data_IF_125219838618
#
_entry.id   IF_125219838618
#
_cell.length_a   1.000
_cell.length_b   1.000
_cell.length_c   1.000
_cell.angle_alpha   90.00
_cell.angle_beta   90.00
_cell.angle_gamma   90.00
#
_symmetry.space_group_name_H-M   'P 1'
#
loop_
_entity.id
_entity.type
_entity.pdbx_description
1 polymer ?
#
# COMPACT_ATOMS: atom_id res chain seq x y z
N UNK A 1 21.53 0.84 1.40
CA UNK A 1 21.34 0.15 0.90
C UNK A 1 19.54 0.25 1.00
N UNK A 2 19.12 1.13 0.23
CA UNK A 2 17.38 1.72 0.63
C UNK A 2 16.51 0.53 -0.05
N UNK A 3 15.18 0.54 1.00
CA UNK A 3 14.10 -0.51 0.26
C UNK A 3 13.58 0.37 -0.40
N UNK A 4 13.82 0.86 -1.93
CA UNK A 4 13.22 1.51 -2.49
C UNK A 4 11.73 1.72 -3.22
N UNK A 5 11.63 0.73 -4.05
CA UNK A 5 10.78 -0.01 -4.24
C UNK A 5 10.90 -1.30 -4.70
N UNK A 6 9.72 -2.30 -3.85
CA UNK A 6 9.90 -3.49 -4.05
C UNK A 6 8.58 -4.30 -4.73
N UNK A 7 7.98 -5.58 -5.46
CA UNK A 7 6.70 -5.90 -5.66
C UNK A 7 6.21 -6.63 -4.43
N UNK A 8 4.95 -6.84 -3.82
CA UNK A 8 4.15 -7.72 -3.01
C UNK A 8 3.21 -8.41 -3.97
N UNK A 9 3.81 -9.95 -4.08
CA UNK A 9 2.84 -10.83 -5.11
C UNK A 9 1.60 -11.40 -3.86
N UNK A 10 1.43 -11.38 -2.80
CA UNK A 10 0.39 -11.94 -2.11
C UNK A 10 -0.50 -11.00 -2.00
N UNK A 11 -0.67 -9.52 -2.14
CA UNK A 11 -1.32 -8.01 -2.12
C UNK A 11 -1.02 -7.52 -3.45
N UNK A 12 -0.41 -8.09 -4.76
CA UNK A 12 -0.51 -7.37 -5.90
C UNK A 12 -0.24 -6.06 -6.08
N UNK A 13 0.73 -5.33 -5.71
CA UNK A 13 1.25 -4.07 -5.50
C UNK A 13 2.45 -3.81 -5.11
N UNK A 14 2.60 -2.63 -5.47
CA UNK A 14 3.88 -1.84 -5.77
C UNK A 14 4.38 -1.52 -3.66
N UNK A 15 5.58 -1.51 -3.01
CA UNK A 15 5.98 -1.35 -1.76
C UNK A 15 7.30 -0.59 -1.57
N UNK A 16 7.33 -0.22 -0.67
CA UNK A 16 9.29 0.60 -0.28
C UNK A 16 8.33 1.83 -0.14
N UNK A 17 9.89 2.61 0.37
CA UNK A 17 10.10 3.69 1.17
C UNK A 17 9.54 4.99 0.04
N UNK A 18 9.72 4.54 -1.44
CA UNK A 18 9.03 5.33 -3.03
C UNK A 18 7.78 5.71 -3.40
N UNK A 19 6.63 4.62 -2.45
CA UNK A 19 5.62 4.34 -2.88
C UNK A 19 4.78 4.78 -2.17
N UNK A 20 4.11 5.92 -2.39
CA UNK A 20 3.16 6.97 -1.37
C UNK A 20 1.86 5.84 -1.59
N UNK A 21 1.11 6.06 -0.62
CA UNK A 21 -0.03 5.36 -0.34
C UNK A 21 -1.00 5.99 0.73
N UNK A 22 -2.10 5.30 0.75
CA UNK A 22 -3.16 5.79 1.93
C UNK A 22 -2.91 4.66 2.76
N UNK A 23 -3.27 5.10 4.41
CA UNK A 23 -3.53 3.97 5.00
C UNK A 23 -4.34 3.39 4.89
N UNK A 24 -4.27 1.85 5.01
CA UNK A 24 -5.11 0.82 5.21
C UNK A 24 -6.31 0.49 5.91
N UNK A 25 -6.40 1.41 6.92
CA UNK A 25 -7.44 1.16 8.00
C UNK A 25 -8.69 2.32 7.35
N UNK A 26 -9.73 1.61 7.44
CA UNK A 26 -11.27 1.48 6.92
C UNK A 26 -11.41 3.09 7.16
N UNK A 27 -12.14 3.43 5.72
CA UNK A 27 -12.18 5.25 6.01
C UNK A 27 -11.11 6.44 6.33
N UNK A 28 -9.70 5.66 6.52
CA UNK A 28 -8.28 6.35 6.54
C UNK A 28 -7.91 6.62 5.23
N UNK A 29 -7.72 8.42 5.20
CA UNK A 29 -7.21 8.55 3.84
C UNK A 29 -6.05 9.19 4.48
N UNK A 30 -4.96 8.92 5.62
CA UNK A 30 -3.76 9.51 5.68
C UNK A 30 -3.13 9.30 5.11
N UNK A 31 -1.81 9.99 4.19
CA UNK A 31 -0.97 9.69 3.27
C UNK A 31 0.34 8.91 4.25
N UNK A 32 0.94 7.98 3.62
CA UNK A 32 2.17 7.61 4.25
C UNK A 32 2.82 6.73 2.68
N UNK A 33 4.26 6.29 3.14
CA UNK A 33 4.44 5.19 1.95
C UNK A 33 3.86 3.96 2.25
N UNK A 34 4.61 3.06 1.62
CA UNK A 34 4.57 1.45 1.95
C UNK A 34 6.01 1.04 2.28
N UNK A 35 6.53 1.78 3.10
CA UNK A 35 8.16 1.40 3.43
C UNK A 35 7.58 0.47 5.17
N UNK A 36 8.71 -0.15 5.36
CA UNK A 36 8.63 -0.44 6.88
C UNK A 36 8.59 -0.05 8.01
N UNK A 37 8.36 1.17 8.16
CA UNK A 37 8.05 2.47 8.81
C UNK A 37 6.32 2.08 9.43
N UNK A 38 5.85 1.67 8.23
CA UNK A 38 4.11 1.63 8.39
C UNK A 38 3.42 0.25 8.07
N UNK A 39 4.11 -1.13 8.00
CA UNK A 39 4.12 -1.90 7.70
C UNK A 39 3.37 -2.77 9.05
N UNK A 40 2.30 -3.43 9.23
CA UNK A 40 1.96 -3.97 10.36
C UNK A 40 2.41 -5.57 10.14
N UNK A 41 3.09 -5.88 11.52
CA UNK A 41 4.31 -6.80 11.54
C UNK A 41 5.47 -6.34 11.84
N UNK A 42 6.10 -4.99 11.60
CA UNK A 42 7.39 -4.93 11.58
C UNK A 42 8.22 -5.05 10.27
N UNK A 43 7.89 -5.99 9.61
CA UNK A 43 9.12 -6.91 8.73
C UNK A 43 8.36 -6.54 7.81
N UNK A 44 9.11 -6.66 5.91
CA UNK A 44 8.43 -7.43 5.05
C UNK A 44 7.41 -8.47 5.17
N UNK A 45 6.03 -8.20 4.17
CA UNK A 45 4.94 -9.21 4.00
C UNK A 45 4.32 -9.19 5.79
N UNK A 46 4.63 -8.61 6.59
CA UNK A 46 4.07 -8.64 8.00
C UNK A 46 4.75 -9.79 8.94
N UNK A 47 5.62 -10.61 8.55
CA UNK A 47 6.81 -11.27 10.01
C UNK A 47 5.54 -12.38 9.96
N UNK A 48 6.16 -12.89 11.33
CA UNK A 48 4.86 -13.98 11.88
C UNK A 48 3.61 -13.37 12.67
N UNK A 49 3.47 -12.13 12.84
CA UNK A 49 2.77 -11.46 13.77
C UNK A 49 1.57 -10.30 12.85
N UNK A 50 2.05 -10.25 11.75
CA UNK A 50 1.40 -8.96 11.33
C UNK A 50 0.35 -9.62 9.81
N UNK A 51 -0.54 -8.73 9.45
CA UNK A 51 -0.87 -9.00 7.95
C UNK A 51 0.33 -8.38 6.83
N UNK A 52 0.91 -8.17 6.78
CA UNK A 52 1.82 -6.80 5.92
C UNK A 52 0.97 -5.73 4.97
N UNK A 53 -0.19 -5.45 5.50
CA UNK A 53 -0.77 -4.28 5.50
C UNK A 53 0.19 -3.17 6.18
N UNK A 54 -0.55 -1.67 5.77
CA UNK A 54 0.43 -0.77 5.53
C UNK A 54 -0.54 0.69 6.29
N UNK A 55 -0.37 0.94 7.70
CA UNK A 55 -1.32 1.71 8.68
C UNK A 55 -0.10 2.64 9.02
N UNK A 56 -0.87 4.24 9.17
CA UNK A 56 -0.24 5.25 9.58
C UNK A 56 -0.41 4.92 11.25
N UNK A 57 0.97 5.87 11.47
CA UNK A 57 0.79 6.29 13.03
C UNK A 57 -0.28 5.39 13.86
N UNK A 58 -0.87 6.59 13.64
CA UNK A 58 -2.95 6.94 14.53
C UNK A 58 -3.41 5.62 14.68
N UNK A 59 -3.27 4.52 13.74
CA UNK A 59 -3.97 3.35 13.38
C UNK A 59 -2.81 1.76 13.65
N UNK A 60 -2.18 2.28 14.39
CA UNK A 60 -0.60 1.63 14.80
C UNK A 60 -0.82 1.10 16.28
N UNK A 61 -1.26 -0.31 16.52
CA UNK A 61 -1.04 -0.61 18.19
C UNK A 61 -0.11 -1.02 18.41
N UNK A 62 0.24 -1.20 19.76
CA UNK A 62 1.34 -2.55 20.15
C UNK A 62 0.63 -3.46 20.61
N UNK A 63 1.42 -4.73 21.03
CA UNK A 63 0.78 -6.08 21.71
C UNK A 63 2.14 -6.21 22.61
N UNK A 64 2.71 -7.21 23.44
CA UNK A 64 3.49 -7.95 24.12
C UNK A 64 4.60 -8.64 22.79
N UNK A 65 4.37 -8.93 21.68
CA UNK A 65 5.26 -9.61 21.19
C UNK A 65 5.81 -8.25 19.93
N UNK A 66 4.61 -7.48 19.07
CA UNK A 66 4.93 -6.78 18.61
C UNK A 66 4.51 -5.04 18.43
N UNK A 67 5.16 -4.41 18.34
CA UNK A 67 4.86 -2.76 18.43
C UNK A 67 4.18 -1.96 17.83
N UNK A 68 4.19 -2.96 16.02
CA UNK A 68 3.62 -2.08 15.04
C UNK A 68 2.22 -3.11 14.45
N UNK A 69 1.53 -2.92 14.92
CA UNK A 69 0.40 -4.05 14.57
C UNK A 69 -1.01 -3.26 14.38
N UNK A 70 -2.05 -3.55 13.28
CA UNK A 70 -3.26 -3.10 13.09
C UNK A 70 -3.76 -3.50 13.58
N UNK A 71 -5.09 -3.11 14.29
CA UNK A 71 -6.02 -2.89 15.04
C UNK A 71 -6.81 -4.44 15.07
N UNK A 72 -6.52 -5.21 14.38
CA UNK A 72 -7.03 -6.46 13.42
C UNK A 72 -6.52 -7.85 14.02
N UNK A 73 -5.09 -6.84 13.83
CA UNK A 73 -3.53 -8.70 14.46
C UNK A 73 -3.18 -8.02 15.67
N UNK A 74 -3.59 -6.68 16.05
CA UNK A 74 -3.33 -6.39 17.95
C UNK A 74 -4.63 -6.72 18.58
N UNK A 75 -5.76 -6.86 18.01
CA UNK A 75 -6.80 -7.62 18.91
C UNK A 75 -7.01 -9.20 18.38
N UNK A 76 -6.16 -9.95 17.94
CA UNK A 76 -6.22 -11.51 17.21
C UNK A 76 -7.31 -11.49 16.50
N UNK A 77 -7.85 -10.44 15.43
CA UNK A 77 -9.04 -10.49 15.12
C UNK A 77 -8.54 -11.78 13.48
N UNK A 78 -9.34 -12.36 13.06
CA UNK A 78 -9.54 -13.55 11.85
C UNK A 78 -9.60 -12.59 10.62
N UNK A 79 -10.37 -11.80 10.84
CA UNK A 79 -10.24 -11.03 9.99
C UNK A 79 -9.21 -10.01 9.59
N UNK A 80 -9.06 -10.02 8.12
CA UNK A 80 -7.95 -9.12 7.44
C UNK A 80 -8.21 -8.34 6.77
N UNK A 81 -7.87 -6.72 7.32
CA UNK A 81 -8.39 -5.21 6.39
C UNK A 81 -8.18 -5.39 4.81
N UNK A 82 -9.04 -4.79 4.22
CA UNK A 82 -9.04 -4.62 3.24
C UNK A 82 -7.97 -3.74 2.28
N UNK A 83 -7.16 -3.47 1.89
CA UNK A 83 -6.34 -2.77 1.12
C UNK A 83 -6.98 -1.61 0.24
N UNK A 84 -6.03 -0.13 0.86
CA UNK A 84 -6.67 0.80 0.68
C UNK A 84 -6.24 0.83 -1.25
N UNK A 85 -6.73 1.58 -2.18
CA UNK A 85 -6.25 1.83 -3.25
C UNK A 85 -5.02 2.43 -3.10
N UNK A 86 -4.51 2.58 -4.50
CA UNK A 86 -2.82 3.00 -4.88
C UNK A 86 -2.97 4.25 -4.85
N UNK A 87 -2.28 5.27 -4.38
CA UNK A 87 -2.47 6.62 -4.71
C UNK A 87 -2.57 7.02 -5.97
N UNK A 88 -3.04 8.24 -5.99
CA UNK A 88 -3.38 8.38 -7.46
C UNK A 88 -1.72 9.15 -8.03
N UNK A 89 -0.98 9.71 -7.09
CA UNK A 89 0.25 10.27 -7.80
C UNK A 89 1.23 9.18 -8.30
N UNK A 90 0.88 8.06 -7.59
CA UNK A 90 1.71 6.42 -7.92
C UNK A 90 1.29 5.62 -8.72
N UNK A 91 0.23 6.27 -9.51
CA UNK A 91 -0.77 5.86 -10.63
C UNK A 91 -0.15 6.41 -11.87
N UNK A 92 -0.60 7.64 -11.50
CA UNK A 92 0.41 8.70 -12.44
C UNK A 92 1.91 8.73 -12.80
N UNK A 93 2.71 8.46 -11.79
CA UNK A 93 4.02 8.62 -12.22
C UNK A 93 4.21 6.73 -13.10
N UNK A 94 3.81 6.04 -12.39
CA UNK A 94 3.69 4.71 -13.58
C UNK A 94 3.21 4.40 -14.75
N UNK A 95 2.15 5.53 -14.98
CA UNK A 95 2.07 5.77 -16.86
C UNK A 95 2.78 6.95 -17.23
N UNK A 96 3.53 8.24 -16.24
CA UNK A 96 4.15 9.30 -16.74
C UNK A 96 5.70 8.56 -17.28
N UNK A 97 6.16 8.17 -16.22
CA UNK A 97 7.69 8.11 -16.16
C UNK A 97 8.48 7.42 -17.34
N UNK A 98 9.11 7.64 -17.57
CA UNK A 98 10.19 6.83 -18.70
C UNK A 98 10.55 5.32 -18.11
N UNK A 99 11.06 5.44 -16.69
CA UNK A 99 11.51 4.19 -16.33
C UNK A 99 10.21 2.94 -15.76
N UNK A 100 9.15 3.38 -16.29
CA UNK A 100 7.97 2.79 -16.50
C UNK A 100 7.41 2.36 -17.35
N UNK A 101 8.34 2.98 -18.59
CA UNK A 101 7.76 2.27 -19.83
C UNK A 101 8.11 0.87 -20.15
N UNK A 102 9.06 0.14 -19.80
CA UNK A 102 8.84 -1.58 -20.17
C UNK A 102 7.66 -2.13 -19.44
N UNK A 103 7.52 -1.63 -18.55
CA UNK A 103 6.56 -2.12 -17.63
C UNK A 103 5.19 -2.09 -17.76
N UNK A 104 4.42 -0.82 -19.23
CA UNK A 104 3.45 -0.75 -19.52
C UNK A 104 3.31 -1.33 -20.69
N UNK A 105 4.61 -1.50 -21.66
CA UNK A 105 4.34 -2.02 -22.95
C UNK A 105 4.19 -3.91 -22.09
N UNK A 106 4.90 -4.44 -21.05
CA UNK A 106 4.40 -5.56 -20.62
C UNK A 106 3.20 -5.85 -19.80
N UNK A 107 2.23 -4.98 -19.53
CA UNK A 107 1.21 -5.10 -18.68
C UNK A 107 0.09 -3.93 -19.16
N UNK A 108 -0.47 -4.12 -20.98
CA UNK A 108 -1.53 -3.54 -21.42
C UNK A 108 -2.37 -3.14 -20.75
N UNK A 109 -2.81 -4.43 -19.64
CA UNK A 109 -3.82 -4.38 -19.27
C UNK A 109 -4.20 -3.84 -18.12
N UNK A 110 -3.05 -3.76 -17.08
CA UNK A 110 -3.06 -2.92 -16.07
C UNK A 110 -3.03 -1.47 -16.26
N UNK A 111 -2.30 -1.23 -17.36
CA UNK A 111 -2.06 0.25 -17.74
C UNK A 111 -3.93 0.99 -17.83
N UNK A 112 -4.37 0.16 -18.64
CA UNK A 112 -5.68 0.28 -18.58
C UNK A 112 -6.80 0.41 -17.58
N UNK A 113 -6.41 -0.83 -16.39
CA UNK A 113 -7.37 -0.27 -15.76
C UNK A 113 -6.26 0.75 -14.64
N UNK A 114 -5.31 1.03 -14.50
CA UNK A 114 -4.90 2.18 -13.71
C UNK A 114 -5.79 3.78 -14.63
N UNK A 115 -5.57 3.70 -16.10
CA UNK A 115 -6.13 4.78 -17.00
C UNK A 115 -7.70 4.85 -16.18
N UNK A 116 -8.34 4.33 -16.37
CA UNK A 116 -9.78 3.86 -15.87
C UNK A 116 -10.01 4.33 -14.35
N UNK A 117 -9.40 4.05 -13.29
CA UNK A 117 -8.92 4.14 -12.25
C UNK A 117 -9.05 5.78 -11.99
N UNK A 118 -7.95 6.24 -12.46
CA UNK A 118 -7.46 8.16 -11.99
C UNK A 118 -8.63 8.47 -12.92
N UNK A 119 -9.54 8.16 -13.85
CA UNK A 119 -10.34 9.21 -14.38
C UNK A 119 -11.38 9.13 -13.51
N UNK A 120 -12.05 7.73 -12.93
CA UNK A 120 -12.97 7.76 -12.22
C UNK A 120 -12.22 8.51 -10.61
N UNK A 121 -11.61 8.67 -10.71
CA UNK A 121 -11.12 9.40 -9.81
C UNK A 121 -11.12 11.18 -9.38
N UNK A 122 -10.76 11.58 -10.74
CA UNK A 122 -11.25 13.07 -11.30
C UNK A 122 -12.60 13.66 -10.88
N UNK A 123 -13.59 12.70 -11.80
CA UNK A 123 -14.58 12.51 -11.92
C UNK A 123 -15.46 12.57 -10.31
N UNK A 124 -15.45 12.46 -9.36
CA UNK A 124 -15.85 12.26 -7.56
C UNK A 124 -15.46 13.82 -7.20
N UNK A 125 -14.61 14.36 -8.12
CA UNK A 125 -14.29 15.67 -6.88
C UNK A 125 -15.10 16.96 -7.49
N UNK A 126 -16.03 16.70 -8.55
CA UNK A 126 -16.49 17.74 -9.19
C UNK A 126 -18.01 17.71 -8.56
#
# INVERSE_FOLDING_TARGET
>A
MGWSIGYDKKRGRDIGYGVPAYCDHPGCKTEIDRGLGYVCGGEPFGGEHGCGLFICGEHTHASEECLQLCQHCAGKRADELTPSPDHPDWMEWKLTDESWQPWRDENPDEVTKIRVAISSAKERDC
#
